data_IF_328867024230
#
_entry.id   IF_328867024230
#
_cell.length_a   1.000
_cell.length_b   1.000
_cell.length_c   1.000
_cell.angle_alpha   90.00
_cell.angle_beta   90.00
_cell.angle_gamma   90.00
#
_symmetry.space_group_name_H-M   'P 1'
#
loop_
_entity.id
_entity.type
_entity.pdbx_description
1 polymer ?
#
# COMPACT_ATOMS: atom_id res chain seq x y z
N UNK A 1 36.73 -6.23 8.94
CA UNK A 1 35.31 -5.34 9.64
C UNK A 1 34.52 -6.50 8.50
N UNK A 2 33.66 -6.75 8.69
CA UNK A 2 32.18 -7.53 8.57
C UNK A 2 31.22 -6.28 8.45
N UNK A 3 30.46 -5.92 7.16
CA UNK A 3 29.75 -5.06 7.35
C UNK A 3 28.11 -5.51 7.54
N UNK A 4 27.90 -4.99 8.83
CA UNK A 4 26.49 -5.43 9.45
C UNK A 4 25.71 -5.00 8.62
N UNK A 5 25.28 -6.30 7.43
CA UNK A 5 23.88 -5.62 6.92
C UNK A 5 22.81 -5.46 8.00
N UNK A 6 22.07 -3.91 8.24
CA UNK A 6 21.03 -3.54 8.68
C UNK A 6 20.13 -4.37 7.76
N UNK A 7 19.65 -5.42 8.37
CA UNK A 7 18.40 -5.77 7.62
C UNK A 7 17.30 -5.19 8.41
N UNK A 8 16.71 -3.92 8.14
CA UNK A 8 15.77 -3.28 8.95
C UNK A 8 14.82 -3.93 8.03
N UNK A 9 14.36 -5.27 8.20
CA UNK A 9 13.07 -6.02 8.12
C UNK A 9 12.03 -5.09 8.49
N UNK A 10 11.66 -4.13 7.77
CA UNK A 10 10.34 -2.89 8.01
C UNK A 10 8.70 -4.47 7.94
N UNK A 11 9.46 -5.09 9.17
CA UNK A 11 7.94 -5.97 9.45
C UNK A 11 7.02 -4.72 9.58
N UNK A 12 6.22 -5.63 8.40
CA UNK A 12 4.97 -4.60 7.91
C UNK A 12 3.83 -5.25 9.11
N UNK A 13 3.37 -4.77 10.37
CA UNK A 13 2.36 -5.28 11.27
C UNK A 13 1.36 -5.72 10.27
N UNK A 14 0.78 -7.14 11.40
CA UNK A 14 -0.05 -7.83 10.83
C UNK A 14 -1.15 -7.42 11.74
N UNK A 15 -2.59 -7.87 10.90
CA UNK A 15 -3.78 -7.49 11.77
C UNK A 15 -4.63 -8.52 11.16
N UNK A 16 -5.68 -8.78 12.49
CA UNK A 16 -6.44 -9.82 12.56
C UNK A 16 -7.95 -9.56 12.39
N UNK A 17 -8.74 -9.69 11.20
CA UNK A 17 -9.99 -9.43 10.35
C UNK A 17 -11.29 -10.45 10.93
N UNK A 18 -11.94 -10.64 12.16
CA UNK A 18 -13.32 -11.60 12.35
C UNK A 18 -14.16 -11.28 11.43
N UNK A 19 -14.20 -12.38 10.95
CA UNK A 19 -15.68 -12.55 10.01
C UNK A 19 -16.38 -13.89 10.29
N UNK A 20 -17.79 -13.35 9.80
CA UNK A 20 -18.62 -14.66 10.08
C UNK A 20 -18.01 -16.16 9.77
N UNK A 21 -17.33 -16.50 9.48
CA UNK A 21 -16.48 -17.83 8.87
C UNK A 21 -15.23 -17.40 9.32
N UNK A 22 -14.53 -17.04 9.88
CA UNK A 22 -13.54 -17.22 11.10
C UNK A 22 -12.96 -15.73 10.98
N UNK A 23 -10.99 -15.93 11.46
CA UNK A 23 -10.06 -14.79 11.32
C UNK A 23 -8.61 -15.00 9.79
N UNK A 24 -9.30 -13.76 9.45
CA UNK A 24 -8.30 -13.70 8.31
C UNK A 24 -7.56 -12.69 8.03
N UNK A 25 -5.94 -12.92 8.30
CA UNK A 25 -4.79 -12.53 8.61
C UNK A 25 -4.22 -11.60 7.58
N UNK A 26 -4.09 -10.24 7.10
CA UNK A 26 -3.88 -9.17 6.08
C UNK A 26 -2.71 -7.98 7.41
N UNK A 27 -1.29 -7.99 6.41
CA UNK A 27 -0.97 -6.54 6.54
C UNK A 27 -1.62 -5.23 6.38
N UNK A 28 -1.44 -4.26 7.46
CA UNK A 28 -2.00 -3.06 7.84
C UNK A 28 -2.32 -2.14 6.39
N UNK A 29 -1.78 -2.45 5.28
CA UNK A 29 -1.85 -1.51 4.35
C UNK A 29 -2.56 -2.54 3.29
N UNK A 30 -2.71 -3.62 3.09
CA UNK A 30 -4.09 -4.66 2.44
C UNK A 30 -4.80 -4.68 3.19
N UNK A 31 -5.15 -3.88 4.74
CA UNK A 31 -6.46 -3.89 5.07
C UNK A 31 -7.03 -2.71 5.18
N UNK A 32 -5.80 -1.75 4.95
CA UNK A 32 -6.36 -0.22 4.59
C UNK A 32 -7.15 -0.12 2.97
N UNK A 33 -6.24 -1.04 1.95
CA UNK A 33 -6.26 -0.98 1.02
C UNK A 33 -7.82 -1.47 0.71
N UNK A 34 -8.62 -2.34 1.20
CA UNK A 34 -10.01 -2.82 1.45
C UNK A 34 -10.93 -1.77 1.98
N UNK A 35 -10.33 -0.88 2.74
CA UNK A 35 -11.38 0.47 2.62
C UNK A 35 -10.95 1.50 1.81
N UNK A 36 -10.29 1.68 0.71
CA UNK A 36 -9.98 2.19 -0.31
C UNK A 36 -8.96 3.50 0.01
N UNK A 37 -7.87 3.61 1.19
CA UNK A 37 -7.53 3.85 1.37
C UNK A 37 -6.03 3.15 1.19
N UNK A 38 -5.25 4.65 -0.08
CA UNK A 38 -4.04 4.04 -0.64
C UNK A 38 -2.80 4.96 -0.25
N UNK A 39 -1.61 4.52 0.22
CA UNK A 39 -0.71 5.57 0.60
C UNK A 39 0.48 5.55 -0.43
N UNK A 40 1.33 7.17 -0.70
CA UNK A 40 1.99 7.13 -1.45
C UNK A 40 3.13 7.66 -0.61
N UNK A 41 3.92 6.82 -0.15
CA UNK A 41 5.43 6.78 0.74
C UNK A 41 6.41 7.03 0.06
N UNK A 42 7.63 8.10 0.68
CA UNK A 42 8.91 8.31 -0.48
C UNK A 42 8.89 8.27 -1.76
N UNK A 43 10.09 8.21 -2.35
CA UNK A 43 10.43 8.94 -3.62
C UNK A 43 9.50 8.48 -4.68
N UNK A 44 9.13 8.97 -5.06
CA UNK A 44 7.79 8.63 -6.79
C UNK A 44 9.02 8.37 -7.71
N UNK A 45 9.00 6.83 -7.82
CA UNK A 45 9.51 6.64 -9.58
C UNK A 45 8.38 5.65 -10.18
N UNK A 46 9.09 4.84 -11.27
CA UNK A 46 8.46 4.26 -12.31
C UNK A 46 7.94 2.83 -11.51
N UNK A 47 8.47 2.26 -10.81
CA UNK A 47 7.93 1.15 -10.17
C UNK A 47 6.54 1.65 -8.52
N UNK A 48 6.65 2.22 -8.15
CA UNK A 48 5.85 3.01 -7.70
C UNK A 48 4.89 3.71 -8.10
N UNK A 49 4.87 4.46 -9.07
CA UNK A 49 3.97 4.75 -9.85
C UNK A 49 2.57 3.80 -10.40
N UNK A 50 3.67 2.82 -10.92
CA UNK A 50 3.18 1.66 -11.42
C UNK A 50 1.87 0.72 -10.04
N UNK A 51 2.72 0.78 -9.18
CA UNK A 51 1.86 0.23 -7.98
C UNK A 51 0.20 0.86 -7.94
N UNK A 52 0.63 2.41 -8.10
CA UNK A 52 -0.57 2.72 -7.20
C UNK A 52 -1.48 3.36 -8.66
N UNK A 53 -1.18 2.95 -9.79
CA UNK A 53 -2.29 2.86 -11.13
C UNK A 53 -2.62 1.18 -10.66
N UNK A 54 -1.98 0.12 -10.42
CA UNK A 54 -2.58 -1.16 -10.21
C UNK A 54 -3.74 -1.10 -9.31
N UNK A 55 -3.34 -0.30 -8.16
CA UNK A 55 -4.38 -0.62 -6.94
C UNK A 55 -5.49 0.61 -7.37
N UNK A 56 -5.07 1.80 -8.02
CA UNK A 56 -6.42 2.52 -8.63
C UNK A 56 -7.45 1.90 -9.30
N UNK A 57 -6.92 1.21 -10.29
CA UNK A 57 -7.25 -0.16 -11.38
C UNK A 57 -8.26 -0.73 -10.29
N UNK A 58 -7.63 -2.27 -9.78
CA UNK A 58 -8.44 -2.72 -8.89
C UNK A 58 -9.25 -2.27 -8.03
N UNK A 59 -9.46 -1.21 -7.30
CA UNK A 59 -10.30 -0.33 -6.37
C UNK A 59 -11.42 0.03 -7.41
N UNK A 60 -11.27 0.96 -8.65
CA UNK A 60 -12.78 1.15 -9.79
C UNK A 60 -12.85 -0.08 -10.14
N UNK A 61 -12.50 -1.49 -10.76
CA UNK A 61 -12.91 -2.51 -10.54
C UNK A 61 -13.96 -3.25 -9.53
N UNK A 62 -13.71 -3.11 -8.51
CA UNK A 62 -14.73 -3.32 -7.27
C UNK A 62 -15.96 -2.36 -7.15
N UNK A 63 -15.39 -1.29 -7.28
CA UNK A 63 -16.71 -0.36 -7.16
C UNK A 63 -16.13 1.19 -7.88
N UNK A 64 -16.46 1.67 -9.14
CA UNK A 64 -16.04 2.73 -9.77
C UNK A 64 -16.74 4.24 -9.26
N UNK A 65 -18.12 3.89 -8.07
CA UNK A 65 -18.67 5.28 -7.79
C UNK A 65 -18.51 5.58 -6.14
N UNK A 66 -17.67 4.48 -5.56
CA UNK A 66 -16.78 5.09 -4.35
C UNK A 66 -16.21 5.80 -4.62
N UNK A 67 -15.24 6.83 -3.85
CA UNK A 67 -14.18 7.51 -2.88
C UNK A 67 -12.93 6.62 -3.16
N UNK A 68 -12.09 7.15 -3.28
CA UNK A 68 -10.53 6.76 -2.85
C UNK A 68 -9.89 7.69 -2.09
N UNK A 69 -9.73 7.39 -0.66
CA UNK A 69 -8.67 8.00 -0.05
C UNK A 69 -7.17 7.88 -0.22
N UNK A 70 -6.45 8.91 -0.68
CA UNK A 70 -4.93 9.44 -1.15
C UNK A 70 -4.17 10.23 0.06
N UNK A 71 -3.64 9.07 0.99
CA UNK A 71 -2.82 9.37 1.27
C UNK A 71 -0.90 9.87 0.99
N UNK A 72 -0.38 11.07 1.02
CA UNK A 72 0.93 11.23 0.67
C UNK A 72 1.61 11.40 1.48
N UNK A 73 2.81 10.80 1.21
CA UNK A 73 4.00 11.58 2.27
C UNK A 73 5.31 11.00 1.23
N UNK A 74 5.21 12.05 0.27
CA UNK A 74 6.74 11.95 -0.67
C UNK A 74 7.13 13.27 -0.73
N UNK A 75 8.78 13.23 -1.03
CA UNK A 75 9.16 14.61 -1.76
C UNK A 75 9.00 14.47 -2.86
N UNK A 76 8.65 14.19 -3.57
CA UNK A 76 8.38 14.08 -4.67
C UNK A 76 8.98 12.88 -6.05
N UNK A 77 9.27 13.49 -7.13
CA UNK A 77 10.35 12.28 -8.30
C UNK A 77 10.67 12.24 -9.28
N UNK A 78 9.96 11.30 -9.69
CA UNK A 78 9.80 11.05 -10.84
C UNK A 78 8.53 12.25 -11.86
N UNK A 79 9.34 12.91 -12.94
CA UNK A 79 7.57 13.55 -13.73
C UNK A 79 7.07 13.21 -14.38
N UNK A 80 7.85 11.95 -15.30
CA UNK A 80 6.80 11.19 -16.27
C UNK A 80 6.78 9.61 -15.52
N UNK A 81 7.16 9.39 -14.32
CA UNK A 81 6.50 8.36 -13.52
C UNK A 81 4.50 8.55 -13.36
#
# INVERSE_FOLDING_TARGET
>A
MKKEENIQANLVPMVIEKTQFGERAFDIYSRLLKERILFIGGPIDDYTANLVIAQLLFLSSEDPKKDVQLYINSPGGSVTA
#
